data_IF_655154137835
#
_entry.id   IF_655154137835
#
_cell.length_a   1.000
_cell.length_b   1.000
_cell.length_c   1.000
_cell.angle_alpha   90.00
_cell.angle_beta   90.00
_cell.angle_gamma   90.00
#
_symmetry.space_group_name_H-M   'P 1'
#
loop_
_entity.id
_entity.type
_entity.pdbx_description
1 polymer ?
#
# COMPACT_ATOMS: atom_id res chain seq x y z
N UNK A 1 -17.83 -40.62 11.62
CA UNK A 1 -18.42 -39.80 12.80
C UNK A 1 -17.57 -39.66 13.74
N UNK A 2 -17.51 -38.50 14.58
CA UNK A 2 -17.26 -38.41 15.50
C UNK A 2 -17.86 -36.68 15.98
N UNK A 3 -18.33 -36.39 16.37
CA UNK A 3 -19.09 -34.95 16.80
C UNK A 3 -17.68 -34.70 17.72
N UNK A 4 -18.08 -33.24 18.68
CA UNK A 4 -18.29 -32.72 19.73
C UNK A 4 -16.70 -32.03 19.65
N UNK A 5 -16.77 -30.30 20.21
CA UNK A 5 -16.82 -29.73 21.36
C UNK A 5 -17.63 -28.30 21.09
N UNK A 6 -18.48 -27.61 20.93
CA UNK A 6 -19.27 -26.39 21.39
C UNK A 6 -18.79 -26.11 22.56
N UNK A 7 -18.32 -24.92 23.33
CA UNK A 7 -17.98 -24.47 24.73
C UNK A 7 -18.82 -22.90 24.17
N UNK A 8 -19.77 -22.98 24.60
CA UNK A 8 -20.10 -21.08 25.09
C UNK A 8 -19.67 -20.71 26.21
N UNK A 9 -19.95 -19.25 26.34
CA UNK A 9 -19.70 -18.99 27.59
C UNK A 9 -19.76 -17.48 27.62
N UNK A 10 -21.20 -17.29 27.54
CA UNK A 10 -21.72 -15.53 28.11
C UNK A 10 -21.49 -15.30 29.50
N UNK A 11 -20.54 -14.54 29.80
CA UNK A 11 -21.41 -13.61 31.20
C UNK A 11 -20.96 -11.77 31.20
N UNK A 12 -22.69 -11.84 31.35
CA UNK A 12 -22.85 -10.44 31.65
C UNK A 12 -23.25 -10.52 32.90
N UNK A 13 -22.81 -9.28 33.82
CA UNK A 13 -23.02 -9.04 34.99
C UNK A 13 -22.90 -7.48 35.30
N UNK A 14 -24.87 -6.86 35.15
CA UNK A 14 -25.21 -6.01 35.05
C UNK A 14 -25.03 -5.11 36.76
N UNK A 15 -25.28 -3.88 37.37
CA UNK A 15 -25.69 -3.04 37.93
C UNK A 15 -25.11 -2.78 39.34
N UNK A 16 -25.15 -2.13 40.35
CA UNK A 16 -25.25 -0.64 40.05
C UNK A 16 -25.17 -0.26 41.74
N UNK A 17 -24.78 0.98 41.85
CA UNK A 17 -25.31 1.99 42.85
C UNK A 17 -24.16 1.74 44.20
N UNK A 18 -23.46 2.80 45.36
CA UNK A 18 -23.95 4.34 45.19
C UNK A 18 -23.33 5.27 46.11
N UNK A 19 -22.87 6.24 46.36
CA UNK A 19 -23.06 6.78 47.53
C UNK A 19 -21.83 6.74 48.14
N UNK A 20 -20.65 8.16 48.29
CA UNK A 20 -21.09 8.87 49.45
C UNK A 20 -20.32 10.77 49.54
N UNK A 21 -20.85 11.43 50.01
CA UNK A 21 -20.89 12.74 49.63
C UNK A 21 -19.58 13.61 49.63
N UNK A 22 -19.21 14.63 49.69
CA UNK A 22 -18.19 15.10 49.70
C UNK A 22 -17.91 16.93 49.44
N UNK A 23 -19.14 17.81 49.42
CA UNK A 23 -18.67 19.27 49.16
C UNK A 23 -17.53 19.36 50.10
N UNK A 24 -16.73 20.37 49.27
CA UNK A 24 -15.93 21.56 49.73
C UNK A 24 -14.52 21.85 48.93
N UNK A 25 -14.96 23.40 48.97
CA UNK A 25 -14.15 24.25 48.33
C UNK A 25 -13.01 24.24 48.68
N UNK A 26 -11.71 24.73 47.45
CA UNK A 26 -10.73 25.41 47.77
C UNK A 26 -10.32 26.03 48.60
N UNK A 27 -9.45 26.25 49.53
CA UNK A 27 -8.32 26.90 49.25
C UNK A 27 -7.39 26.10 50.36
N UNK A 28 -5.26 26.39 49.63
CA UNK A 28 -4.24 26.08 50.35
C UNK A 28 -4.08 25.08 49.92
N UNK A 29 -2.66 24.77 49.08
CA UNK A 29 -1.03 24.43 49.37
C UNK A 29 -0.89 22.86 50.19
N UNK A 30 -0.55 22.17 48.85
CA UNK A 30 1.12 21.68 49.37
C UNK A 30 1.24 20.74 48.37
N UNK A 31 2.91 20.34 48.14
CA UNK A 31 3.75 20.26 47.18
C UNK A 31 3.51 18.44 46.91
N UNK A 32 3.77 18.28 45.59
CA UNK A 32 3.66 16.78 44.69
C UNK A 32 3.56 15.76 45.83
N UNK A 33 3.14 14.71 45.37
CA UNK A 33 3.97 13.35 44.97
C UNK A 33 3.58 12.81 43.84
N UNK A 34 4.38 12.78 42.62
CA UNK A 34 4.49 11.84 41.71
C UNK A 34 3.29 11.47 40.95
N UNK A 35 2.53 12.25 39.82
CA UNK A 35 1.76 11.50 38.93
C UNK A 35 2.53 11.81 37.63
N UNK A 36 3.01 10.91 36.60
CA UNK A 36 3.52 11.27 35.28
C UNK A 36 2.12 11.20 34.49
N UNK A 37 2.15 12.80 34.31
CA UNK A 37 1.19 13.07 33.16
C UNK A 37 1.41 12.18 32.17
N UNK A 38 0.26 11.27 31.75
CA UNK A 38 -0.28 11.13 31.09
C UNK A 38 1.05 11.94 29.53
N UNK A 39 1.98 11.66 28.45
CA UNK A 39 2.71 12.42 27.71
C UNK A 39 1.51 12.65 26.75
N UNK A 40 1.98 13.59 25.83
CA UNK A 40 1.35 14.05 24.72
C UNK A 40 0.68 12.52 24.02
N UNK A 41 -0.68 12.60 23.89
CA UNK A 41 -0.91 11.51 22.78
C UNK A 41 -0.22 12.14 21.78
N UNK A 42 0.86 11.88 20.95
CA UNK A 42 1.56 11.87 19.58
C UNK A 42 -0.15 11.04 18.80
N UNK A 43 -0.64 11.62 18.55
CA UNK A 43 -1.48 11.39 17.05
C UNK A 43 -0.42 11.08 16.30
N UNK A 44 -0.02 9.97 15.88
CA UNK A 44 0.92 9.52 14.65
C UNK A 44 -0.19 9.48 13.82
N UNK A 45 -0.85 10.76 13.69
CA UNK A 45 -1.16 10.62 11.94
C UNK A 45 -0.62 11.00 10.87
N UNK A 46 0.03 9.54 10.64
CA UNK A 46 0.70 9.08 9.61
C UNK A 46 -0.63 9.52 8.49
N UNK A 47 -0.05 10.51 7.89
CA UNK A 47 -0.67 11.21 6.96
C UNK A 47 -0.70 10.47 5.14
N UNK A 48 -0.66 9.17 5.22
CA UNK A 48 -0.12 8.98 3.70
C UNK A 48 -0.77 9.94 2.65
N UNK A 49 -0.13 10.26 1.94
CA UNK A 49 -0.88 11.65 1.12
C UNK A 49 -0.66 11.15 -0.49
N UNK A 50 -0.93 9.72 -0.84
CA UNK A 50 -0.71 9.51 -1.91
C UNK A 50 -2.37 9.10 -1.89
N UNK A 51 -2.88 9.70 -3.66
CA UNK A 51 -3.84 9.61 -4.04
C UNK A 51 -3.89 8.62 -5.25
N UNK A 52 -5.15 8.09 -5.64
CA UNK A 52 -5.65 7.02 -6.36
C UNK A 52 -5.33 7.62 -8.04
N UNK A 53 -5.28 9.20 -8.13
CA UNK A 53 -4.92 9.73 -9.22
C UNK A 53 -3.29 9.58 -9.48
N UNK A 54 -2.62 9.75 -8.07
CA UNK A 54 -1.29 10.08 -8.51
C UNK A 54 -0.94 7.95 -9.08
N UNK A 55 -1.81 7.48 -8.33
CA UNK A 55 -0.93 6.29 -9.27
C UNK A 55 -1.59 6.17 -10.51
N UNK A 56 -2.22 6.57 -10.95
CA UNK A 56 -3.06 6.21 -12.51
C UNK A 56 -2.11 7.39 -13.06
N UNK A 57 -1.75 8.54 -12.87
CA UNK A 57 -0.64 9.36 -13.89
C UNK A 57 0.44 8.63 -13.78
N UNK A 58 1.40 8.13 -12.57
CA UNK A 58 2.18 6.71 -12.83
C UNK A 58 2.27 6.11 -14.11
N UNK A 59 0.81 4.76 -14.15
CA UNK A 59 0.84 4.03 -14.79
C UNK A 59 0.19 4.55 -15.98
N UNK A 60 0.10 5.65 -16.72
CA UNK A 60 -0.13 6.11 -17.33
C UNK A 60 1.01 6.60 -18.03
N UNK A 61 2.30 7.21 -17.66
CA UNK A 61 3.50 7.42 -18.32
C UNK A 61 4.74 6.02 -18.16
N UNK A 62 4.21 5.32 -17.62
CA UNK A 62 5.26 3.75 -17.79
C UNK A 62 4.02 3.30 -18.86
N UNK A 63 2.65 3.55 -19.14
CA UNK A 63 1.98 2.70 -20.12
C UNK A 63 2.37 3.23 -21.47
N UNK A 64 2.75 4.79 -21.31
CA UNK A 64 3.10 5.52 -22.86
C UNK A 64 4.51 5.00 -23.01
N UNK A 65 5.24 4.68 -21.76
CA UNK A 65 6.61 4.56 -22.43
C UNK A 65 7.19 2.82 -22.69
N UNK A 66 6.47 2.14 -22.59
CA UNK A 66 6.00 0.78 -23.49
C UNK A 66 5.65 0.77 -24.55
N UNK A 67 4.65 2.06 -24.78
CA UNK A 67 3.92 2.23 -25.57
C UNK A 67 5.43 2.28 -26.78
N UNK A 68 5.88 3.28 -26.70
CA UNK A 68 7.40 3.83 -27.13
C UNK A 68 8.10 2.78 -27.95
N UNK A 69 8.77 1.61 -26.39
CA UNK A 69 9.33 0.98 -26.68
C UNK A 69 9.16 -0.27 -27.71
N UNK A 70 7.45 -0.44 -27.53
CA UNK A 70 7.26 -1.43 -28.57
C UNK A 70 7.04 -1.02 -29.80
N UNK A 71 7.10 0.31 -30.57
CA UNK A 71 6.77 0.53 -31.81
C UNK A 71 8.17 1.09 -32.18
N UNK A 72 9.53 0.98 -31.15
CA UNK A 72 10.86 0.74 -31.66
C UNK A 72 11.35 -0.54 -31.78
N UNK A 73 10.20 -1.60 -32.00
CA UNK A 73 11.01 -3.24 -32.00
C UNK A 73 11.58 -3.87 -33.09
N UNK A 74 10.77 -3.54 -34.74
CA UNK A 74 11.34 -3.45 -35.87
C UNK A 74 12.42 -2.82 -35.64
N UNK A 75 13.32 -1.86 -35.18
CA UNK A 75 14.31 -1.39 -35.26
C UNK A 75 15.18 -1.75 -33.79
N UNK A 76 14.73 -2.22 -33.04
CA UNK A 76 15.52 -3.03 -31.48
C UNK A 76 15.96 -4.41 -32.15
N UNK A 77 15.29 -5.23 -32.28
CA UNK A 77 14.75 -6.70 -32.41
C UNK A 77 14.78 -7.26 -34.02
N UNK A 78 15.03 -8.58 -34.20
CA UNK A 78 15.25 -9.22 -35.27
C UNK A 78 15.41 -10.65 -35.16
N UNK A 79 14.27 -11.43 -36.21
CA UNK A 79 14.26 -12.86 -35.89
C UNK A 79 13.72 -13.34 -34.30
N UNK A 80 14.81 -14.69 -33.66
CA UNK A 80 14.15 -15.21 -32.27
C UNK A 80 14.71 -13.83 -31.17
N UNK A 81 15.17 -13.05 -31.40
CA UNK A 81 15.07 -11.94 -30.51
C UNK A 81 13.96 -10.88 -30.51
N UNK A 82 13.03 -10.65 -31.51
CA UNK A 82 11.76 -10.21 -31.77
C UNK A 82 10.74 -10.88 -30.88
N UNK A 83 11.17 -12.39 -30.55
CA UNK A 83 10.56 -13.51 -29.67
C UNK A 83 10.06 -12.95 -28.86
N UNK A 84 11.83 -12.51 -28.13
CA UNK A 84 12.01 -12.26 -26.61
C UNK A 84 11.57 -11.19 -26.19
N UNK A 85 11.96 -10.34 -27.15
CA UNK A 85 11.32 -8.73 -27.38
C UNK A 85 10.36 -8.79 -27.02
N UNK A 86 9.20 -9.67 -27.37
CA UNK A 86 8.07 -9.50 -27.29
C UNK A 86 7.42 -10.22 -25.99
N UNK A 87 8.04 -11.20 -25.28
CA UNK A 87 7.42 -12.01 -24.15
C UNK A 87 8.02 -10.81 -23.19
N UNK A 88 8.93 -10.22 -23.26
CA UNK A 88 9.60 -8.94 -22.21
C UNK A 88 8.28 -8.20 -22.22
N UNK A 89 8.27 -7.32 -23.41
CA UNK A 89 6.84 -6.61 -23.45
C UNK A 89 5.38 -6.87 -23.05
N UNK A 90 5.23 -7.96 -23.26
CA UNK A 90 4.01 -8.75 -22.63
C UNK A 90 4.01 -8.82 -21.16
N UNK A 91 5.02 -9.57 -20.71
CA UNK A 91 5.48 -9.26 -19.16
C UNK A 91 5.28 -7.75 -18.71
N UNK A 92 5.68 -6.84 -19.23
CA UNK A 92 5.93 -5.93 -18.66
C UNK A 92 3.93 -5.09 -18.84
N UNK A 93 3.30 -5.04 -19.98
CA UNK A 93 2.11 -4.81 -19.93
C UNK A 93 1.09 -5.45 -18.81
N UNK A 94 1.41 -6.91 -18.84
CA UNK A 94 0.89 -7.66 -17.48
C UNK A 94 0.71 -7.20 -15.94
N UNK A 95 2.17 -6.81 -15.56
CA UNK A 95 2.50 -6.17 -14.47
C UNK A 95 1.61 -4.54 -14.79
N UNK A 96 1.98 -4.29 -15.61
CA UNK A 96 1.56 -2.70 -15.76
C UNK A 96 -0.41 -2.53 -15.29
N UNK A 97 -1.28 -3.73 -16.04
CA UNK A 97 -2.66 -4.10 -15.90
C UNK A 97 -2.93 -4.46 -14.22
N UNK A 98 -1.73 -5.24 -13.98
CA UNK A 98 -1.92 -5.38 -12.24
C UNK A 98 -1.90 -4.46 -11.47
N UNK A 99 -1.16 -3.38 -11.62
CA UNK A 99 -0.78 -2.08 -11.44
C UNK A 99 -2.48 -1.19 -11.13
N UNK A 100 -2.94 -1.27 -12.17
CA UNK A 100 -4.08 -0.48 -12.64
C UNK A 100 -5.35 -1.50 -11.32
N UNK A 101 -5.21 -3.08 -11.66
CA UNK A 101 -6.45 -3.85 -10.81
C UNK A 101 -6.32 -3.14 -8.98
N UNK A 102 -4.61 -2.85 -9.03
CA UNK A 102 -4.55 -2.94 -7.13
C UNK A 102 -4.49 -1.20 -7.19
N UNK A 103 -4.64 -0.25 -8.37
CA UNK A 103 -5.18 1.29 -7.98
C UNK A 103 -6.63 1.13 -7.95
N UNK A 104 -7.44 0.36 -8.45
CA UNK A 104 -9.13 0.11 -8.04
C UNK A 104 -9.14 -0.61 -6.72
N UNK A 105 -8.01 -1.46 -5.85
CA UNK A 105 -8.17 -1.86 -4.74
C UNK A 105 -7.86 -0.67 -3.97
N UNK A 106 -6.54 0.10 -4.15
CA UNK A 106 -6.11 1.11 -3.06
C UNK A 106 -7.72 2.27 -3.18
N UNK A 107 -7.93 2.70 -4.14
CA UNK A 107 -9.39 3.61 -4.16
C UNK A 107 -10.77 3.18 -3.37
N UNK A 108 -10.61 1.35 -3.06
CA UNK A 108 -11.86 1.25 -2.10
C UNK A 108 -11.24 0.95 -1.14
N UNK A 109 -10.33 1.16 -0.62
CA UNK A 109 -9.57 0.35 0.23
C UNK A 109 -9.67 1.78 1.68
N UNK A 110 -9.66 1.19 3.22
CA UNK A 110 -9.34 1.99 3.99
C UNK A 110 -8.15 2.69 4.17
N UNK A 111 -8.09 3.88 4.76
CA UNK A 111 -6.44 4.48 4.96
C UNK A 111 -5.60 3.73 5.20
N UNK A 112 -5.87 2.56 6.37
CA UNK A 112 -4.47 1.98 6.83
C UNK A 112 -4.16 0.87 5.81
N UNK A 113 -5.38 -0.01 4.58
CA UNK A 113 -4.86 -0.78 4.26
C UNK A 113 -4.12 -0.14 2.64
N UNK A 114 -4.49 1.42 2.29
CA UNK A 114 -4.05 1.93 1.26
C UNK A 114 -2.85 1.95 1.18
N UNK A 115 -1.85 2.41 2.47
CA UNK A 115 -0.40 2.62 2.69
C UNK A 115 -0.07 0.36 2.11
N UNK A 116 -0.59 -0.36 2.42
CA UNK A 116 -0.06 -1.81 2.45
C UNK A 116 -0.19 -2.20 0.65
N UNK A 117 -1.50 -1.57 0.41
CA UNK A 117 -1.64 -1.66 -1.16
C UNK A 117 -0.61 -0.21 -2.13
N UNK A 118 -0.14 0.52 -1.43
CA UNK A 118 0.47 1.24 -2.32
C UNK A 118 1.69 0.92 -2.29
N UNK A 119 2.79 0.02 -1.82
CA UNK A 119 3.73 -0.44 -0.98
C UNK A 119 3.72 -1.65 -2.10
N UNK A 120 2.63 -2.48 -2.92
CA UNK A 120 2.83 -3.54 -3.24
C UNK A 120 2.55 -3.13 -4.78
N UNK A 121 1.73 -1.64 -5.11
CA UNK A 121 1.70 -1.18 -6.35
C UNK A 121 3.22 -0.74 -6.88
N UNK A 122 4.14 -0.08 -5.61
CA UNK A 122 5.40 0.72 -5.92
C UNK A 122 6.47 -0.53 -6.46
N UNK A 123 6.08 -2.14 -5.70
CA UNK A 123 7.14 -2.87 -5.98
C UNK A 123 6.86 -3.54 -7.24
N UNK A 124 5.32 -3.24 -7.90
CA UNK A 124 5.12 -3.89 -9.34
C UNK A 124 5.52 -2.65 -9.72
N UNK A 125 5.48 -1.46 -10.32
CA UNK A 125 6.22 -0.44 -10.95
C UNK A 125 7.49 -0.73 -10.79
N UNK A 126 8.15 -0.95 -9.69
CA UNK A 126 9.71 -1.52 -10.40
C UNK A 126 9.91 -2.51 -11.13
N UNK A 127 8.91 -3.60 -10.82
CA UNK A 127 9.33 -4.16 -11.90
C UNK A 127 9.43 -4.24 -13.00
N UNK A 128 8.37 -3.36 -13.81
CA UNK A 128 7.85 -2.87 -15.01
C UNK A 128 9.08 -2.12 -15.65
N UNK A 129 9.69 -0.89 -14.40
CA UNK A 129 10.71 -0.05 -14.89
C UNK A 129 12.05 -1.23 -15.05
N UNK A 130 12.40 -2.17 -14.44
CA UNK A 130 13.22 -3.29 -14.19
C UNK A 130 12.98 -3.69 -15.88
N UNK A 131 12.31 -4.15 -16.14
CA UNK A 131 11.90 -4.90 -17.69
C UNK A 131 11.91 -3.81 -18.53
N UNK A 132 11.43 -2.67 -18.48
CA UNK A 132 11.87 -1.63 -19.96
C UNK A 132 13.41 -1.39 -19.56
N UNK A 133 14.00 -1.51 -18.39
CA UNK A 133 15.74 -1.21 -18.94
C UNK A 133 16.15 -2.42 -19.18
N UNK A 134 15.79 -3.53 -18.93
CA UNK A 134 16.57 -5.06 -19.55
C UNK A 134 16.16 -4.96 -21.14
N UNK A 135 15.17 -4.70 -21.86
CA UNK A 135 14.41 -4.29 -23.19
C UNK A 135 15.02 -3.41 -23.82
N UNK A 136 15.21 -2.15 -22.94
CA UNK A 136 16.58 -1.11 -23.17
C UNK A 136 17.64 -1.36 -23.69
N UNK A 137 18.69 -2.40 -22.51
CA UNK A 137 19.84 -2.96 -22.61
C UNK A 137 19.84 -3.75 -23.50
N UNK A 138 19.37 -4.54 -23.36
CA UNK A 138 19.61 -5.91 -24.08
C UNK A 138 19.25 -5.84 -25.65
N UNK A 139 18.62 -5.07 -26.03
CA UNK A 139 18.45 -4.69 -27.67
C UNK A 139 18.57 -3.29 -27.89
N UNK A 140 19.71 -2.90 -27.04
CA UNK A 140 20.35 -1.70 -27.45
C UNK A 140 21.32 -1.66 -28.72
N UNK A 141 21.04 -1.17 -29.95
CA UNK A 141 21.66 -0.88 -31.27
C UNK A 141 23.32 -0.34 -31.00
N UNK A 142 23.55 0.27 -29.80
CA UNK A 142 24.62 0.72 -29.89
C UNK A 142 25.55 -0.12 -28.59
N UNK A 143 25.10 -1.12 -28.12
CA UNK A 143 25.65 -1.91 -27.44
C UNK A 143 26.55 -3.39 -28.31
N UNK A 144 26.49 -3.01 -29.71
CA UNK A 144 26.86 -4.57 -30.78
C UNK A 144 27.64 -3.82 -31.48
#
# INVERSE_FOLDING_TARGET
>A
MKKLSLMAGLAIFLLVAACDEGKKNTDQSYESPTTVAPGPKTIDMDPFQVTYEDIEEEKMKLSEDLKKLKAEKAERAQGNEATEFDQLMNQAEEKLNEIGEKAEEFRSAAEDQQKDIYDQIKEMKKQVEDKMAEIGNRFDKNNS
#
